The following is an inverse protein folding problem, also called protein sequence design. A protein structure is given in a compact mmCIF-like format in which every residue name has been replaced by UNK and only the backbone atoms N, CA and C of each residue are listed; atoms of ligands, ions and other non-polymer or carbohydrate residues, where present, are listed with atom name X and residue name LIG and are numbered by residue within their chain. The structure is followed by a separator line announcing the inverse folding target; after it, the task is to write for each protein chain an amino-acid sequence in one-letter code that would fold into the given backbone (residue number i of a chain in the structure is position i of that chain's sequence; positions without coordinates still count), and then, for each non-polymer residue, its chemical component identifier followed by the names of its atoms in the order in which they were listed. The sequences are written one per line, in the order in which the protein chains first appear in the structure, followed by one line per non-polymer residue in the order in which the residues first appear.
data_IF_907127572115
#
_entry.id   IF_907127572115
#
_cell.length_a   1.000
_cell.length_b   1.000
_cell.length_c   1.000
_cell.angle_alpha   90.00
_cell.angle_beta   90.00
_cell.angle_gamma   90.00
#
_symmetry.space_group_name_H-M   'P 1'
#
loop_
_entity.id
_entity.type
_entity.pdbx_description
1 polymer ?
#
# COMPACT_ATOMS: atom_id res chain seq x y z
N UNK A 1 -8.90 -2.56 14.94
CA UNK A 1 -10.51 -3.48 14.59
C UNK A 1 -10.33 -2.47 13.49
N UNK A 2 -10.79 -2.87 12.23
CA UNK A 2 -11.34 -2.21 11.17
C UNK A 2 -12.60 -2.64 10.64
N UNK A 3 -13.81 -1.71 10.59
CA UNK A 3 -15.40 -2.32 10.22
C UNK A 3 -15.54 -1.72 9.06
N UNK A 4 -16.08 -2.81 7.92
CA UNK A 4 -16.68 -2.76 6.89
C UNK A 4 -18.05 -2.55 7.09
N UNK A 5 -18.90 -1.45 6.13
CA UNK A 5 -20.34 -1.23 6.87
C UNK A 5 -20.88 -2.12 5.50
N UNK A 6 -21.86 -3.50 5.83
CA UNK A 6 -22.52 -3.92 4.84
C UNK A 6 -23.40 -3.19 4.36
N UNK A 7 -24.52 -3.11 3.35
CA UNK A 7 -26.22 -3.06 3.49
C UNK A 7 -27.03 -4.27 3.60
N UNK A 8 -27.86 -3.89 4.66
CA UNK A 8 -28.22 -5.39 4.89
C UNK A 8 -29.48 -5.51 4.04
N UNK A 9 -29.40 -5.37 2.69
CA UNK A 9 -29.73 -5.82 1.47
C UNK A 9 -29.02 -6.78 1.02
N UNK A 10 -27.54 -6.84 0.87
CA UNK A 10 -26.31 -6.97 0.38
C UNK A 10 -25.92 -8.11 0.81
N UNK A 11 -26.43 -9.51 1.21
CA UNK A 11 -25.82 -10.54 1.74
C UNK A 11 -24.90 -11.24 0.44
N UNK A 12 -24.77 -10.69 -0.98
CA UNK A 12 -24.06 -11.28 -2.08
C UNK A 12 -22.41 -10.17 -1.17
N UNK A 13 -22.80 -9.41 -1.28
CA UNK A 13 -21.53 -8.47 -0.56
C UNK A 13 -20.92 -8.83 0.83
N UNK A 14 -21.73 -9.19 2.02
CA UNK A 14 -21.42 -9.98 2.69
C UNK A 14 -20.52 -11.06 2.83
N UNK A 15 -21.34 -11.80 1.53
CA UNK A 15 -20.47 -13.60 1.68
C UNK A 15 -18.99 -13.21 1.18
N UNK A 16 -19.25 -12.16 0.13
CA UNK A 16 -17.57 -11.81 -0.48
C UNK A 16 -16.97 -11.17 0.48
N UNK A 17 -17.21 -10.13 1.38
CA UNK A 17 -16.41 -9.56 2.04
C UNK A 17 -16.11 -10.88 3.16
N UNK A 18 -16.39 -11.73 3.51
CA UNK A 18 -15.80 -12.76 4.68
C UNK A 18 -15.10 -13.94 3.72
N UNK A 19 -15.43 -14.16 2.62
CA UNK A 19 -14.57 -14.96 1.92
C UNK A 19 -12.83 -14.28 1.67
N UNK A 20 -13.17 -12.74 1.41
CA UNK A 20 -11.68 -12.31 0.93
C UNK A 20 -10.90 -12.08 2.66
N UNK A 21 -12.09 -12.23 3.95
CA UNK A 21 -11.37 -11.92 5.12
C UNK A 21 -10.46 -13.13 5.22
N UNK A 22 -11.11 -14.05 5.26
CA UNK A 22 -10.53 -15.67 5.68
C UNK A 22 -9.35 -16.32 4.38
N UNK A 23 -9.27 -15.17 2.76
CA UNK A 23 -7.94 -15.21 2.45
C UNK A 23 -6.77 -14.62 2.92
N UNK A 24 -6.93 -13.50 3.45
CA UNK A 24 -6.51 -12.79 4.03
C UNK A 24 -5.81 -13.01 4.81
N UNK A 25 -6.30 -14.00 6.52
CA UNK A 25 -5.94 -14.24 7.29
C UNK A 25 -5.07 -15.61 7.22
N UNK A 26 -5.07 -16.22 5.92
CA UNK A 26 -3.89 -17.01 5.75
C UNK A 26 -2.33 -16.43 5.44
N UNK A 27 -2.47 -15.17 5.02
CA UNK A 27 -1.54 -14.20 4.58
C UNK A 27 -0.58 -14.34 5.57
N UNK A 28 1.06 -14.31 5.91
CA UNK A 28 1.81 -14.43 7.32
C UNK A 28 3.26 -13.52 6.69
N UNK A 29 3.52 -12.87 6.97
CA UNK A 29 4.73 -11.82 6.87
C UNK A 29 5.06 -11.14 7.82
N UNK A 30 6.12 -10.45 8.17
CA UNK A 30 6.53 -10.13 9.26
C UNK A 30 6.62 -8.14 8.97
N UNK A 31 6.36 -8.18 7.86
CA UNK A 31 6.27 -6.73 7.20
C UNK A 31 4.67 -6.46 6.70
N UNK A 32 3.59 -7.68 6.97
CA UNK A 32 2.42 -7.53 6.16
C UNK A 32 1.11 -7.71 7.33
N UNK A 33 0.68 -6.68 7.15
CA UNK A 33 -0.37 -6.35 9.01
C UNK A 33 -1.07 -8.30 8.78
N UNK A 34 -1.32 -8.29 9.85
CA UNK A 34 -1.84 -9.37 9.97
C UNK A 34 -3.28 -9.64 10.60
N UNK A 35 -4.46 -10.22 9.50
CA UNK A 35 -5.92 -10.51 9.94
C UNK A 35 -5.70 -11.31 11.13
N UNK A 36 -6.24 -11.23 11.95
CA UNK A 36 -5.82 -12.13 13.14
C UNK A 36 -7.47 -12.55 13.18
N UNK A 37 -8.32 -12.17 12.85
CA UNK A 37 -10.21 -12.52 13.10
C UNK A 37 -10.80 -11.82 12.50
N UNK A 38 -12.28 -12.05 12.07
CA UNK A 38 -13.09 -11.50 11.33
C UNK A 38 -14.23 -12.38 11.76
N UNK A 39 -15.30 -11.36 12.14
CA UNK A 39 -16.92 -11.30 12.77
C UNK A 39 -17.54 -10.41 12.23
N UNK A 40 -19.21 -10.93 12.15
CA UNK A 40 -20.18 -10.27 11.92
C UNK A 40 -20.51 -9.42 12.83
N UNK A 41 -20.77 -7.97 13.41
CA UNK A 41 -21.97 -7.26 14.40
C UNK A 41 -22.67 -6.53 13.65
N UNK A 42 -24.23 -6.49 14.08
CA UNK A 42 -25.46 -5.95 13.65
C UNK A 42 -25.71 -4.81 14.97
N UNK A 43 -25.57 -3.68 14.34
CA UNK A 43 -26.28 -2.61 15.63
C UNK A 43 -27.44 -2.71 16.20
N UNK A 44 -27.41 -1.76 16.81
CA UNK A 44 -29.29 -1.51 17.23
C UNK A 44 -29.84 -0.81 15.87
N UNK A 45 -29.65 -0.19 14.91
CA UNK A 45 -30.07 0.36 13.66
C UNK A 45 -30.04 -0.36 12.62
N UNK A 46 -30.12 -1.59 13.04
CA UNK A 46 -29.99 -2.92 12.12
C UNK A 46 -29.09 -2.77 10.77
N UNK A 47 -27.49 -2.01 10.93
CA UNK A 47 -26.39 -1.78 10.42
C UNK A 47 -25.71 -3.08 10.72
N UNK A 48 -25.22 -4.10 9.23
CA UNK A 48 -24.36 -4.66 9.02
C UNK A 48 -22.71 -4.36 9.31
N UNK A 49 -21.99 -4.74 10.15
CA UNK A 49 -20.71 -5.10 9.84
C UNK A 49 -19.73 -5.83 10.17
N UNK A 50 -18.99 -6.20 8.84
CA UNK A 50 -18.23 -7.09 9.02
C UNK A 50 -16.73 -6.38 9.99
N UNK A 51 -15.98 -7.26 10.78
CA UNK A 51 -15.39 -6.61 12.02
C UNK A 51 -14.27 -7.31 11.53
N UNK A 52 -12.83 -6.49 10.88
CA UNK A 52 -11.31 -7.18 11.16
C UNK A 52 -10.58 -7.18 12.27
N UNK A 53 -10.78 -7.83 13.04
CA UNK A 53 -9.29 -8.27 13.90
C UNK A 53 -7.75 -7.68 13.72
N UNK A 54 -6.81 -6.92 13.95
CA UNK A 54 -5.74 -6.70 13.71
C UNK A 54 -4.81 -6.04 14.77
N UNK A 55 -3.60 -6.55 14.80
CA UNK A 55 -2.47 -5.78 15.90
C UNK A 55 -2.60 -4.49 15.95
N UNK A 56 -2.62 -3.55 16.82
CA UNK A 56 -2.73 -2.20 17.42
C UNK A 56 -1.44 -1.60 16.99
N UNK A 57 -1.00 -0.53 16.41
CA UNK A 57 -0.03 -0.14 16.47
C UNK A 57 0.12 1.73 16.43
N UNK A 58 0.68 1.41 17.86
CA UNK A 58 0.00 3.08 19.10
C UNK A 58 0.80 4.14 18.12
N UNK A 59 2.32 4.03 17.05
CA UNK A 59 2.85 5.42 16.39
C UNK A 59 1.77 5.65 15.27
N UNK A 60 0.91 4.79 14.74
CA UNK A 60 -0.01 5.00 13.48
C UNK A 60 1.16 4.55 12.46
N UNK A 61 0.46 5.54 11.22
CA UNK A 61 1.70 5.63 9.50
C UNK A 61 2.66 6.63 10.33
N UNK A 62 3.28 6.09 8.87
CA UNK A 62 4.80 6.38 8.94
C UNK A 62 4.77 8.23 8.48
N UNK A 63 3.08 8.47 8.27
CA UNK A 63 3.24 9.81 7.97
C UNK A 63 2.77 10.94 9.25
N UNK A 64 2.29 10.35 10.29
CA UNK A 64 2.90 10.74 11.65
C UNK A 64 4.59 10.99 11.94
N UNK A 65 5.09 9.96 11.84
CA UNK A 65 6.87 9.96 12.14
C UNK A 65 6.77 11.60 11.44
N UNK A 66 6.66 11.67 10.23
CA UNK A 66 7.28 12.57 9.45
C UNK A 66 6.69 13.96 9.73
N UNK A 67 5.29 14.13 10.55
CA UNK A 67 5.18 15.45 10.90
C UNK A 67 5.95 15.56 12.10
N UNK A 68 6.48 14.99 13.08
CA UNK A 68 7.57 15.26 14.10
C UNK A 68 9.18 14.95 13.79
N UNK A 69 9.64 14.33 12.65
CA UNK A 69 10.76 14.19 12.37
C UNK A 69 10.33 14.13 10.32
N UNK A 70 10.87 15.40 9.69
CA UNK A 70 10.35 15.67 8.66
C UNK A 70 11.52 15.46 7.78
N UNK A 71 12.47 14.41 8.27
CA UNK A 71 13.19 13.81 7.11
C UNK A 71 13.96 12.31 7.80
N UNK A 72 13.86 11.48 7.09
CA UNK A 72 14.70 10.27 7.28
C UNK A 72 16.01 10.40 6.76
N UNK A 73 16.37 9.63 7.78
CA UNK A 73 17.99 9.19 7.16
C UNK A 73 17.96 8.14 6.10
N UNK A 74 18.91 8.61 5.56
CA UNK A 74 19.11 7.47 3.96
C UNK A 74 18.82 6.08 4.25
N UNK A 75 19.67 5.88 5.77
CA UNK A 75 19.68 4.49 6.27
C UNK A 75 18.32 3.83 6.29
N UNK A 76 17.45 4.77 6.93
CA UNK A 76 15.85 4.35 7.13
C UNK A 76 15.23 4.34 6.03
N UNK A 77 15.63 5.22 5.24
CA UNK A 77 14.49 4.98 3.55
C UNK A 77 15.00 3.54 3.16
N UNK A 78 15.84 3.03 3.14
CA UNK A 78 16.60 1.93 2.59
C UNK A 78 16.07 0.77 3.28
N UNK A 79 16.16 1.01 4.12
CA UNK A 79 15.45 -0.05 5.32
C UNK A 79 13.82 -0.15 5.30
N UNK A 80 13.23 0.73 5.27
CA UNK A 80 11.68 0.53 4.60
C UNK A 80 11.15 0.32 3.69
N UNK A 81 12.64 0.86 2.57
CA UNK A 81 12.64 0.50 1.01
C UNK A 81 12.13 -1.32 1.01
N UNK A 82 13.82 -2.02 1.85
CA UNK A 82 13.67 -2.92 1.90
C UNK A 82 12.21 -4.01 2.53
N UNK A 83 12.02 -3.40 3.20
CA UNK A 83 10.95 -4.10 4.47
C UNK A 83 9.38 -4.28 3.74
N UNK A 84 9.10 -3.14 2.60
CA UNK A 84 8.19 -3.06 1.88
C UNK A 84 8.30 -4.40 0.62
N UNK A 85 9.35 -3.89 0.35
CA UNK A 85 9.74 -4.70 -0.97
C UNK A 85 9.63 -6.67 -0.45
N UNK A 86 9.99 -6.60 1.01
CA UNK A 86 10.27 -8.38 1.32
C UNK A 86 8.61 -8.60 1.57
N UNK A 87 7.64 -7.78 1.90
CA UNK A 87 6.32 -7.74 2.12
C UNK A 87 5.25 -8.09 0.20
N UNK A 88 5.68 -7.11 -0.49
CA UNK A 88 5.64 -7.42 -1.64
C UNK A 88 6.00 -9.07 -2.11
N UNK A 89 7.11 -8.75 -1.93
CA UNK A 89 8.23 -10.05 -3.08
C UNK A 89 7.10 -11.37 -2.56
N UNK A 90 7.09 -11.52 -0.76
CA UNK A 90 5.94 -12.80 -0.59
C UNK A 90 4.41 -12.57 -1.03
N UNK A 91 3.76 -11.28 -1.51
CA UNK A 91 2.55 -11.28 -2.17
C UNK A 91 2.76 -11.78 -3.57
N UNK A 92 3.51 -11.09 -4.46
CA UNK A 92 3.81 -11.68 -6.03
C UNK A 92 4.20 -13.03 -5.90
N UNK A 93 4.84 -13.46 -4.93
CA UNK A 93 5.58 -15.29 -5.15
C UNK A 93 4.32 -15.81 -4.56
N UNK A 94 3.18 -15.84 -4.11
CA UNK A 94 2.41 -17.08 -3.34
C UNK A 94 1.69 -17.88 -4.65
N UNK A 95 1.42 -18.70 -3.94
CA UNK A 95 0.15 -19.85 -5.13
C UNK A 95 -0.57 -20.23 -4.47
N UNK A 96 -1.42 -20.29 -5.67
CA UNK A 96 -1.31 -21.17 -7.28
C UNK A 96 -1.36 -19.58 -7.49
N UNK A 97 -2.02 -18.83 -7.15
CA UNK A 97 -1.84 -17.35 -8.22
C UNK A 97 -1.22 -16.04 -7.31
N UNK A 98 -0.09 -14.99 -7.71
CA UNK A 98 0.48 -13.72 -7.04
C UNK A 98 -0.58 -12.76 -6.92
N UNK A 99 -0.76 -12.05 -5.49
CA UNK A 99 -1.54 -11.33 -4.82
C UNK A 99 -1.00 -9.84 -5.47
N UNK A 100 -1.78 -9.17 -5.91
CA UNK A 100 -1.37 -7.29 -6.20
C UNK A 100 -1.75 -6.63 -4.82
N UNK A 101 -0.91 -6.06 -4.43
CA UNK A 101 -1.32 -4.62 -3.23
C UNK A 101 -2.51 -3.75 -3.99
N UNK A 102 -2.52 -2.95 -4.94
CA UNK A 102 -2.93 -1.72 -5.96
C UNK A 102 -3.04 -0.36 -4.95
N UNK A 103 -2.53 -0.27 -3.66
CA UNK A 103 -2.78 0.77 -3.40
C UNK A 103 -1.72 0.88 -2.18
N UNK A 104 -0.77 0.78 -2.32
CA UNK A 104 0.51 1.31 -1.78
C UNK A 104 1.13 2.75 -1.50
N UNK A 105 0.83 3.11 -0.88
CA UNK A 105 0.96 4.79 0.10
C UNK A 105 1.85 4.84 1.03
N UNK A 106 2.38 5.66 1.40
CA UNK A 106 2.46 5.82 2.91
C UNK A 106 2.01 6.27 3.96
N UNK A 107 0.50 6.53 3.43
CA UNK A 107 -0.46 6.19 4.64
C UNK A 107 -0.82 4.55 5.08
N UNK A 108 -0.23 3.79 3.98
CA UNK A 108 -0.66 2.19 4.56
C UNK A 108 0.69 1.81 4.60
N UNK A 109 1.78 2.36 5.42
CA UNK A 109 2.59 1.82 6.23
C UNK A 109 2.38 1.90 7.58
N UNK A 110 2.49 1.25 8.67
CA UNK A 110 2.12 1.25 10.24
C UNK A 110 3.63 1.36 10.50
N UNK A 111 4.07 2.24 11.25
CA UNK A 111 4.98 2.48 12.18
C UNK A 111 5.07 1.61 13.89
N UNK A 112 6.35 0.69 13.99
CA UNK A 112 6.35 0.21 15.01
C UNK A 112 7.23 0.85 16.08
N UNK A 113 7.99 2.00 15.79
CA UNK A 113 9.40 2.56 15.91
C UNK A 113 10.66 1.86 15.84
N UNK A 114 10.53 0.81 14.28
CA UNK A 114 11.71 0.65 13.96
C UNK A 114 11.40 0.09 12.72
N UNK A 115 10.57 -0.31 12.36
CA UNK A 115 10.48 -1.02 11.39
C UNK A 115 8.94 -0.64 10.81
N UNK A 116 8.36 -0.99 9.58
CA UNK A 116 7.34 -1.04 8.93
C UNK A 116 6.47 -2.22 8.77
N UNK A 117 5.37 -1.87 8.82
CA UNK A 117 4.26 -3.40 8.39
C UNK A 117 3.16 -2.46 7.27
N UNK A 118 3.41 -2.89 6.44
CA UNK A 118 2.08 -2.75 4.94
C UNK A 118 1.13 -3.24 5.59
N UNK A 119 0.08 -2.17 5.19
CA UNK A 119 -1.33 -2.17 5.90
C UNK A 119 -2.64 -1.99 4.13
N UNK A 120 -3.82 -2.13 5.21
CA UNK A 120 -5.21 -2.02 3.91
C UNK A 120 -4.64 -2.70 2.86
N UNK A 121 -5.10 -4.19 2.95
CA UNK A 121 -5.67 -5.54 2.34
C UNK A 121 -6.95 -4.99 1.43
N UNK A 122 -7.34 -4.25 1.43
CA UNK A 122 -8.81 -4.22 0.56
C UNK A 122 -9.05 -4.26 -0.87
N UNK A 123 -8.04 -3.12 -1.46
CA UNK A 123 -7.42 -3.23 -2.79
C UNK A 123 -6.91 -4.13 -3.42
N UNK A 124 -6.94 -5.61 -2.61
CA UNK A 124 -5.79 -7.07 -2.79
C UNK A 124 -6.43 -7.36 -4.34
N UNK A 125 -5.25 -8.03 -4.87
CA UNK A 125 -6.22 -8.85 -5.96
C UNK A 125 -5.33 -9.84 -6.54
N UNK A 126 -6.07 -11.50 -6.36
CA UNK A 126 -5.27 -12.14 -6.99
C UNK A 126 -5.45 -12.34 -8.23
N UNK A 127 -4.32 -12.68 -8.86
CA UNK A 127 -4.01 -12.65 -10.30
C UNK A 127 -3.94 -14.09 -10.74
N UNK A 128 -4.92 -13.88 -11.91
CA UNK A 128 -5.39 -15.48 -12.88
C UNK A 128 -4.26 -15.12 -13.81
N UNK A 129 -3.51 -13.93 -14.33
CA UNK A 129 -3.35 -13.72 -15.45
C UNK A 129 -1.70 -12.95 -15.41
N UNK A 130 -1.41 -12.18 -15.89
CA UNK A 130 -0.15 -11.06 -15.61
C UNK A 130 -0.33 -9.74 -15.79
N UNK A 131 -1.93 -9.54 -16.65
CA UNK A 131 -2.46 -8.48 -16.19
C UNK A 131 -3.78 -8.70 -15.98
N UNK A 132 -4.15 -7.68 -15.20
CA UNK A 132 -5.59 -7.48 -14.87
C UNK A 132 -6.65 -6.58 -14.82
N UNK A 133 -8.05 -6.38 -15.27
CA UNK A 133 -8.51 -5.08 -15.60
C UNK A 133 -8.71 -4.48 -14.23
N UNK A 134 -8.41 -3.18 -14.29
CA UNK A 134 -9.20 -2.28 -13.03
C UNK A 134 -7.63 -1.43 -12.39
N UNK A 135 -8.12 -0.12 -12.67
CA UNK A 135 -7.21 1.30 -12.15
C UNK A 135 -8.16 1.31 -10.41
N UNK A 136 -7.62 0.61 -9.30
CA UNK A 136 -7.37 0.83 -8.15
C UNK A 136 -6.15 1.14 -7.58
N UNK A 137 -6.67 2.07 -7.12
CA UNK A 137 -5.31 2.88 -6.14
C UNK A 137 -5.42 4.06 -5.70
N UNK A 138 -4.73 5.07 -5.12
CA UNK A 138 -4.31 6.38 -4.39
C UNK A 138 -3.70 7.29 -5.82
N UNK A 139 -4.11 7.96 -6.70
CA UNK A 139 -2.89 9.19 -6.81
C UNK A 139 -2.58 9.94 -6.20
N UNK A 140 -1.11 9.60 -6.14
CA UNK A 140 -0.43 9.86 -7.63
C UNK A 140 0.51 8.55 -7.21
N UNK A 141 0.18 7.55 -6.72
CA UNK A 141 0.97 6.64 -6.25
C UNK A 141 0.45 5.51 -7.93
N UNK A 142 -0.21 5.48 -8.29
CA UNK A 142 -0.73 4.56 -9.37
C UNK A 142 0.08 4.55 -10.25
N UNK A 143 0.71 3.60 -10.91
CA UNK A 143 1.57 3.32 -11.79
C UNK A 143 1.08 3.58 -13.51
N UNK A 144 1.39 4.36 -14.16
CA UNK A 144 1.24 4.82 -15.42
C UNK A 144 0.34 3.40 -16.39
N UNK A 145 0.47 2.34 -16.38
CA UNK A 145 -0.75 1.31 -16.94
C UNK A 145 -1.58 1.65 -15.99
N UNK A 146 -1.89 1.73 -14.90
CA UNK A 146 -2.97 1.84 -14.38
C UNK A 146 -4.37 3.21 -14.95
N UNK A 147 -3.20 4.23 -15.01
CA UNK A 147 -3.89 5.61 -15.62
C UNK A 147 -4.60 5.16 -16.98
N UNK A 148 -3.38 4.58 -17.67
CA UNK A 148 -3.18 4.93 -19.47
C UNK A 148 -4.01 3.68 -20.04
N UNK A 149 -4.01 2.38 -18.82
CA UNK A 149 -4.70 1.52 -19.76
C UNK A 149 -6.00 0.38 -18.96
N UNK A 150 -6.13 1.19 -17.91
CA UNK A 150 -6.74 0.67 -16.42
C UNK A 150 -6.62 -1.18 -16.31
N UNK A 151 -5.28 -1.15 -16.41
CA UNK A 151 -4.60 -2.24 -16.18
C UNK A 151 -3.86 -2.54 -14.81
N UNK A 152 -3.66 -3.52 -13.76
CA UNK A 152 -2.83 -3.85 -12.73
C UNK A 152 -2.16 -5.12 -12.89
N UNK A 153 -0.92 -4.31 -12.74
CA UNK A 153 -0.03 -5.94 -12.56
C UNK A 153 0.95 -5.80 -11.24
N UNK A 154 1.81 -6.83 -10.81
CA UNK A 154 2.75 -6.89 -9.84
C UNK A 154 3.35 -5.93 -9.96
N UNK A 155 3.99 -5.09 -11.24
CA UNK A 155 4.70 -3.94 -11.59
C UNK A 155 3.96 -3.06 -10.93
N UNK A 156 2.89 -2.48 -10.76
CA UNK A 156 2.47 -1.28 -10.07
C UNK A 156 2.23 -0.97 -8.74
N UNK A 157 2.71 -2.07 -8.11
CA UNK A 157 2.92 -2.30 -6.29
C UNK A 157 4.43 -1.53 -6.87
N UNK A 158 5.42 -2.06 -7.70
CA UNK A 158 6.79 -1.24 -7.53
C UNK A 158 6.76 -0.50 -8.05
N UNK A 159 6.20 0.26 -8.95
CA UNK A 159 5.82 1.53 -9.13
C UNK A 159 5.25 2.49 -8.24
N UNK A 160 4.59 2.00 -7.80
CA UNK A 160 3.81 2.58 -6.44
C UNK A 160 5.05 2.45 -5.14
N UNK A 161 6.03 1.87 -4.78
CA UNK A 161 7.26 2.19 -4.02
C UNK A 161 8.44 2.68 -4.10
N UNK A 162 8.59 2.90 -5.50
CA UNK A 162 9.09 4.14 -6.38
C UNK A 162 8.80 5.04 -5.56
N UNK A 163 7.50 5.53 -6.19
CA UNK A 163 6.95 6.74 -5.91
C UNK A 163 6.63 7.31 -3.92
N UNK A 164 6.34 5.94 -3.32
CA UNK A 164 6.32 6.26 -2.24
C UNK A 164 8.15 6.68 -1.15
N UNK A 165 8.92 6.05 -1.91
CA UNK A 165 10.76 6.06 -1.30
C UNK A 165 11.05 7.68 -1.65
N UNK A 166 10.34 8.22 -2.90
CA UNK A 166 10.85 9.45 -3.51
C UNK A 166 10.10 10.31 -2.18
N UNK A 167 8.79 10.05 -2.18
CA UNK A 167 7.91 11.00 -1.49
C UNK A 167 8.18 10.96 -0.16
N UNK A 168 8.78 10.01 0.42
CA UNK A 168 9.64 10.18 1.89
C UNK A 168 11.00 10.18 1.74
N UNK A 169 11.60 10.50 0.81
CA UNK A 169 13.01 11.11 0.68
C UNK A 169 13.06 12.49 0.53
N UNK A 170 11.97 12.88 -0.48
CA UNK A 170 11.66 14.33 -0.64
C UNK A 170 9.95 15.06 0.07
N UNK A 171 10.55 15.59 1.23
CA UNK A 171 9.44 16.44 1.58
C UNK A 171 9.55 17.92 1.45
N UNK A 172 8.44 18.53 0.64
CA UNK A 172 7.07 18.38 0.73
C UNK A 172 6.64 18.13 -0.79
N UNK A 173 7.56 17.20 -1.58
CA UNK A 173 7.21 16.46 -3.15
C UNK A 173 6.16 16.17 -3.25
N UNK A 174 5.45 16.27 -4.04
CA UNK A 174 4.46 15.11 -4.80
C UNK A 174 4.71 14.42 -5.64
N UNK A 175 4.74 12.92 -5.44
CA UNK A 175 5.23 11.98 -5.90
C UNK A 175 4.52 12.37 -7.69
N UNK A 176 3.58 12.74 -8.18
CA UNK A 176 3.04 13.12 -9.17
C UNK A 176 4.03 14.05 -9.89
N UNK A 177 5.41 14.29 -9.67
CA UNK A 177 6.58 14.73 -10.48
C UNK A 177 6.67 13.78 -11.13
N UNK A 178 6.75 12.45 -10.88
CA UNK A 178 7.31 10.78 -11.49
C UNK A 178 6.55 10.54 -13.00
N UNK A 179 4.93 10.91 -12.68
CA UNK A 179 4.30 10.27 -13.68
C UNK A 179 4.53 12.03 -14.98
N UNK A 180 4.93 13.06 -14.55
CA UNK A 180 5.27 13.63 -15.38
C UNK A 180 6.50 13.46 -16.12
N UNK A 181 7.43 13.03 -15.47
CA UNK A 181 8.73 12.89 -16.17
C UNK A 181 8.53 11.21 -16.66
N UNK A 182 7.88 10.19 -16.12
CA UNK A 182 8.33 8.82 -16.46
C UNK A 182 8.72 8.33 -18.05
N UNK A 183 7.85 9.31 -18.93
CA UNK A 183 7.78 8.94 -20.51
C UNK A 183 9.70 9.62 -20.72
N UNK A 184 10.29 10.49 -20.15
CA UNK A 184 11.91 10.85 -20.21
C UNK A 184 12.76 9.28 -20.67
N UNK A 185 13.64 9.39 -21.53
CA UNK A 185 14.87 8.99 -21.88
C UNK A 185 15.63 8.31 -20.77
N UNK A 186 15.69 9.71 -19.66
CA UNK A 186 16.71 9.31 -18.47
C UNK A 186 16.26 9.73 -17.38
N UNK A 187 14.65 9.09 -17.17
CA UNK A 187 13.82 9.48 -16.07
C UNK A 187 14.87 8.68 -15.01
N UNK A 188 15.43 7.51 -15.07
CA UNK A 188 16.26 7.09 -13.74
C UNK A 188 17.08 7.95 -13.11
N UNK A 189 18.34 8.41 -14.32
CA UNK A 189 19.39 9.68 -13.58
C UNK A 189 18.44 10.87 -13.29
N UNK A 190 17.16 11.12 -13.87
CA UNK A 190 16.64 12.49 -13.52
C UNK A 190 15.98 12.31 -12.39
N UNK A 191 15.84 10.95 -11.96
CA UNK A 191 15.13 10.84 -10.16
C UNK A 191 15.72 10.97 -9.47
N UNK A 192 17.39 10.16 -9.78
CA UNK A 192 18.47 10.43 -8.75
C UNK A 192 19.00 11.97 -8.87
N UNK A 193 18.83 12.48 -10.09
CA UNK A 193 20.10 14.05 -9.78
C UNK A 193 18.40 14.98 -9.30
N UNK A 194 17.41 14.78 -9.05
CA UNK A 194 15.99 15.46 -8.13
C UNK A 194 16.28 14.88 -7.03
N UNK A 195 16.40 14.11 -6.16
CA UNK A 195 16.83 13.54 -4.91
C UNK A 195 17.84 14.33 -4.38
N UNK A 196 19.08 14.23 -5.18
CA UNK A 196 20.61 15.12 -4.81
C UNK A 196 20.16 16.29 -4.79
N UNK A 197 19.61 17.15 -5.63
CA UNK A 197 19.55 18.88 -5.69
C UNK A 197 18.55 19.14 -4.47
N UNK A 198 17.71 18.19 -4.47
CA UNK A 198 17.17 18.52 -2.71
C UNK A 198 17.53 17.97 -1.75
N UNK A 199 18.69 16.95 -1.63
CA UNK A 199 19.11 16.87 0.04
C UNK A 199 19.83 17.91 0.16
N UNK A 200 20.31 19.08 -0.81
CA UNK A 200 21.04 20.24 -0.59
C UNK A 200 20.73 21.80 -0.88
N UNK A 201 19.10 21.60 -1.15
CA UNK A 201 18.88 22.70 -0.96
C UNK A 201 18.35 23.84 0.16
N UNK A 202 18.83 23.25 1.27
CA UNK A 202 18.54 23.85 2.53
C UNK A 202 19.82 23.69 3.78
N UNK A 203 21.08 23.74 3.09
CA UNK A 203 21.62 24.13 3.35
C UNK A 203 21.68 25.74 4.02
#
# INVERSE_FOLDING_TARGET
MKQICVPSNRQDMLDTVLLQAEQLQQLQHKHLIRYIDCFVHTDEFDATFVVIVMPYFALGEITCLLQSNPRLAEAQLLQIGEQVASALCYLHTLQPAPIVHRDLKPENLLWDGQNVVLTDLETIRFMDQTYCPGSTGTYPYQAPEQIDRDMTSTKADIWALGCVLYALAVRPAFPEIMHTQCRRPDFRNWVLDSLEAKQYSHK
#
